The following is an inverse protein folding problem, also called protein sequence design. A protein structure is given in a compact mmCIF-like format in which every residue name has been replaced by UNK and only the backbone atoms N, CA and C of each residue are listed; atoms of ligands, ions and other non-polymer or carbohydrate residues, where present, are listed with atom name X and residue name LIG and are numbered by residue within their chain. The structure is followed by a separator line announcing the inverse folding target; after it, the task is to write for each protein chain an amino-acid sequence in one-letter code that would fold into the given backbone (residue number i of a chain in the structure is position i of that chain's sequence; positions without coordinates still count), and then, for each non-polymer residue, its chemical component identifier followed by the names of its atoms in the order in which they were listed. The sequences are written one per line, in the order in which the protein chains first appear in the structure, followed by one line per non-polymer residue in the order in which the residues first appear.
data_IF_456949806656
#
_entry.id   IF_456949806656
#
_cell.length_a   1.000
_cell.length_b   1.000
_cell.length_c   1.000
_cell.angle_alpha   90.00
_cell.angle_beta   90.00
_cell.angle_gamma   90.00
#
_symmetry.space_group_name_H-M   'P 1'
#
loop_
_entity.id
_entity.type
_entity.pdbx_description
1 polymer ?
#
# COMPACT_ATOMS: atom_id res chain seq x y z
N UNK A 1 8.98 -0.74 16.43
CA UNK A 1 8.68 -0.07 15.27
C UNK A 1 10.35 0.33 14.92
N UNK A 2 11.09 -0.22 13.97
CA UNK A 2 12.30 0.24 13.38
C UNK A 2 12.50 1.52 13.18
N UNK A 3 13.48 2.30 12.88
CA UNK A 3 13.84 3.35 12.27
C UNK A 3 13.26 3.59 11.04
N UNK A 4 13.63 2.34 10.41
CA UNK A 4 13.08 2.39 8.35
C UNK A 4 11.73 2.10 8.52
N UNK A 5 11.08 1.79 9.68
CA UNK A 5 9.18 1.66 9.47
C UNK A 5 8.83 3.06 10.03
N UNK A 6 9.23 4.11 10.74
CA UNK A 6 9.03 5.31 11.06
C UNK A 6 9.54 6.09 9.68
N UNK A 7 10.54 5.88 9.35
CA UNK A 7 10.65 6.88 7.99
C UNK A 7 9.63 6.59 7.18
N UNK A 8 9.48 5.20 7.06
CA UNK A 8 8.31 4.96 5.60
C UNK A 8 6.48 5.40 6.11
N UNK A 9 6.30 4.93 7.21
CA UNK A 9 5.31 5.60 7.77
C UNK A 9 5.15 7.21 8.26
N UNK A 10 5.77 8.28 8.96
CA UNK A 10 6.14 9.58 8.08
C UNK A 10 5.72 10.16 7.04
N UNK A 11 6.03 9.22 6.01
CA UNK A 11 5.78 9.28 4.52
C UNK A 11 4.61 9.39 3.80
N UNK A 12 3.80 8.16 4.66
CA UNK A 12 2.53 7.50 4.30
C UNK A 12 1.55 8.56 4.89
N UNK A 13 1.77 9.24 6.22
CA UNK A 13 0.92 10.09 6.94
C UNK A 13 1.32 11.17 5.95
N UNK A 14 1.99 11.79 5.06
CA UNK A 14 1.92 13.20 4.09
C UNK A 14 1.35 12.99 3.61
N UNK A 15 0.93 11.69 2.85
CA UNK A 15 0.12 11.27 1.63
C UNK A 15 -1.57 11.37 2.16
N UNK A 16 -2.22 11.04 3.57
CA UNK A 16 -3.13 10.63 4.00
C UNK A 16 -4.21 11.55 3.22
N UNK A 17 -3.80 13.10 3.81
CA UNK A 17 -4.93 14.37 2.68
C UNK A 17 -5.38 14.01 1.98
N UNK A 18 -4.37 13.97 0.73
CA UNK A 18 -4.30 13.74 -0.77
C UNK A 18 -5.39 12.39 -0.69
N UNK A 19 -4.96 11.68 -0.28
CA UNK A 19 -5.49 10.09 -0.31
C UNK A 19 -7.14 10.05 0.02
N UNK A 20 -7.15 10.41 1.38
CA UNK A 20 -8.90 10.60 1.91
C UNK A 20 -9.84 11.60 0.86
N UNK A 21 -9.27 12.29 -0.57
CA UNK A 21 -9.79 13.05 -1.21
C UNK A 21 -10.17 12.16 -2.37
N UNK A 22 -9.76 10.69 -2.44
CA UNK A 22 -9.60 9.89 -3.70
C UNK A 22 -11.18 9.57 -3.88
N UNK A 23 -11.54 8.75 -4.48
CA UNK A 23 -12.93 8.45 -5.30
C UNK A 23 -12.85 6.98 -4.21
N UNK A 24 -12.06 6.24 -4.39
CA UNK A 24 -12.07 5.36 -3.65
C UNK A 24 -12.60 5.63 -1.95
N UNK A 25 -11.53 6.75 -1.06
CA UNK A 25 -11.98 6.95 -0.17
C UNK A 25 -12.81 7.47 0.42
N UNK A 26 -13.81 8.05 -0.33
CA UNK A 26 -15.44 8.57 -0.53
C UNK A 26 -15.55 7.62 -0.35
N UNK A 27 -15.89 6.70 -1.52
CA UNK A 27 -16.75 5.48 -1.60
C UNK A 27 -16.54 4.32 -0.21
N UNK A 28 -15.88 4.35 0.29
CA UNK A 28 -15.63 3.65 0.99
C UNK A 28 -15.39 4.28 2.79
N UNK A 29 -15.99 5.04 2.92
CA UNK A 29 -15.54 6.20 3.87
C UNK A 29 -15.44 5.67 5.45
N UNK A 30 -16.84 4.75 5.73
CA UNK A 30 -17.03 4.15 7.08
C UNK A 30 -15.71 3.51 6.91
N UNK A 31 -14.43 2.95 6.61
CA UNK A 31 -13.72 1.99 6.62
C UNK A 31 -12.11 2.89 6.52
N UNK A 32 -12.51 4.27 6.76
CA UNK A 32 -11.08 5.22 6.58
C UNK A 32 -10.41 4.96 8.37
N UNK A 33 -11.22 5.03 8.97
CA UNK A 33 -10.96 5.10 10.23
C UNK A 33 -10.01 3.57 10.67
N UNK A 34 -10.73 2.51 10.31
CA UNK A 34 -10.08 1.09 10.25
C UNK A 34 -8.71 1.04 9.64
N UNK A 35 -9.20 1.28 8.00
CA UNK A 35 -7.47 1.32 7.39
C UNK A 35 -6.48 2.36 7.84
N UNK A 36 -6.94 3.42 8.42
CA UNK A 36 -5.95 4.11 9.11
C UNK A 36 -5.22 3.58 10.17
N UNK A 37 -5.83 3.22 11.46
CA UNK A 37 -5.04 2.67 12.44
C UNK A 37 -4.09 1.00 11.32
N UNK A 38 -5.04 0.17 10.99
CA UNK A 38 -4.19 -1.11 10.00
C UNK A 38 -3.04 -0.04 9.40
N UNK A 39 -3.03 1.27 9.00
CA UNK A 39 -1.54 2.04 7.61
C UNK A 39 -0.51 2.20 8.78
N UNK A 40 -0.83 2.63 10.56
CA UNK A 40 0.10 3.17 11.03
C UNK A 40 1.05 1.88 11.20
N UNK A 41 0.13 0.70 11.64
CA UNK A 41 1.04 -0.67 11.44
C UNK A 41 1.48 -1.44 10.79
N UNK A 42 1.04 -1.76 9.86
CA UNK A 42 1.08 -2.72 8.74
C UNK A 42 1.47 -2.03 7.36
N UNK A 43 1.27 -0.45 7.21
CA UNK A 43 1.32 0.16 5.93
C UNK A 43 3.18 0.35 5.81
N UNK A 44 4.32 0.33 6.91
CA UNK A 44 5.65 0.04 6.68
C UNK A 44 6.07 -1.45 6.51
N UNK A 45 5.07 -1.61 7.00
CA UNK A 45 5.85 -3.40 6.59
C UNK A 45 5.32 -4.09 5.49
N UNK A 46 3.74 -3.39 5.18
CA UNK A 46 3.78 -4.07 3.50
C UNK A 46 5.05 -3.51 2.87
N UNK A 47 5.13 -2.22 2.62
CA UNK A 47 6.42 -1.25 1.67
C UNK A 47 7.35 -2.34 1.86
N UNK A 48 8.23 -2.24 3.24
CA UNK A 48 9.46 -3.24 3.09
C UNK A 48 9.02 -4.63 2.62
N UNK A 49 8.12 -5.12 2.69
CA UNK A 49 8.05 -6.65 1.82
C UNK A 49 7.56 -6.36 0.70
N UNK A 50 6.82 -5.55 0.49
CA UNK A 50 6.70 -5.34 -1.08
C UNK A 50 8.95 -5.16 -1.93
N UNK A 51 9.68 -3.83 -1.20
CA UNK A 51 10.71 -4.10 -1.79
C UNK A 51 11.34 -5.52 -1.25
N UNK A 52 11.14 -6.68 -0.35
CA UNK A 52 11.42 -7.91 -0.83
C UNK A 52 11.34 -8.49 -1.51
N UNK A 53 9.93 -8.59 -2.22
CA UNK A 53 9.53 -9.14 -3.38
C UNK A 53 10.12 -8.24 -4.75
N UNK A 54 10.41 -7.24 -4.49
CA UNK A 54 11.19 -6.95 -5.82
C UNK A 54 12.50 -7.47 -6.08
N UNK A 55 12.68 -7.29 -4.56
CA UNK A 55 14.66 -7.93 -4.56
C UNK A 55 14.93 -9.52 -5.34
N UNK A 56 13.87 -10.68 -5.04
CA UNK A 56 13.42 -11.53 -5.19
C UNK A 56 13.37 -11.79 -6.29
N UNK A 57 12.67 -11.05 -7.42
CA UNK A 57 12.71 -10.74 -8.63
C UNK A 57 13.63 -10.12 -9.59
N UNK A 58 14.68 -9.95 -8.66
CA UNK A 58 16.49 -9.45 -9.72
C UNK A 58 16.24 -7.82 -9.33
N UNK A 59 15.25 -6.79 -8.73
CA UNK A 59 15.29 -5.50 -8.91
C UNK A 59 17.06 -5.06 -8.09
N UNK A 60 17.93 -4.76 -8.17
CA UNK A 60 19.44 -4.61 -7.57
C UNK A 60 18.53 -3.26 -6.82
N UNK A 61 18.41 -2.33 -6.94
CA UNK A 61 18.02 -0.76 -5.91
C UNK A 61 17.27 -1.79 -4.87
N UNK A 62 16.18 -2.60 -4.77
CA UNK A 62 15.49 -3.25 -3.85
C UNK A 62 16.17 -4.40 -2.56
N UNK A 63 17.28 -4.79 -3.36
CA UNK A 63 18.28 -6.13 -2.93
C UNK A 63 19.28 -5.31 -2.39
N UNK A 64 19.76 -4.12 -2.44
CA UNK A 64 20.57 -3.32 -2.18
C UNK A 64 20.46 -2.19 -1.14
N UNK A 65 19.34 -2.05 -1.13
CA UNK A 65 18.77 -0.30 -0.48
C UNK A 65 17.08 -0.15 -0.61
N UNK A 66 16.57 -1.90 0.23
CA UNK A 66 15.50 -1.47 0.11
C UNK A 66 14.26 -0.76 0.77
N UNK A 67 14.80 0.21 1.63
CA UNK A 67 14.27 1.82 2.21
C UNK A 67 14.28 2.35 1.16
N UNK A 68 14.96 3.00 0.56
CA UNK A 68 15.11 3.52 -0.58
C UNK A 68 14.38 3.63 -1.71
N UNK A 69 14.29 1.75 -2.15
CA UNK A 69 13.29 1.61 -2.97
C UNK A 69 11.35 1.96 -2.41
N UNK A 70 11.54 1.46 -1.19
CA UNK A 70 10.26 1.70 -1.01
C UNK A 70 9.79 3.47 -0.87
N UNK A 71 11.03 4.59 -0.18
CA UNK A 71 10.57 5.68 -0.87
C UNK A 71 10.13 6.26 -1.33
N UNK A 72 11.13 5.88 -2.57
CA UNK A 72 10.84 6.18 -4.31
C UNK A 72 9.45 5.72 -4.98
N UNK A 73 8.93 4.01 -4.23
CA UNK A 73 7.60 4.27 -4.12
C UNK A 73 6.82 5.10 -3.87
N UNK A 74 6.93 5.75 -2.89
CA UNK A 74 5.95 6.98 -2.39
C UNK A 74 5.85 8.08 -2.63
N UNK A 75 7.76 8.44 -2.80
CA UNK A 75 7.47 9.44 -3.55
C UNK A 75 7.00 9.96 -4.93
N UNK A 76 7.04 8.65 -5.83
CA UNK A 76 6.26 9.06 -7.55
C UNK A 76 5.07 8.52 -7.37
N UNK A 77 4.98 7.78 -6.91
CA UNK A 77 3.49 6.72 -6.33
C UNK A 77 2.17 7.64 -5.80
N UNK A 78 2.94 8.50 -4.77
CA UNK A 78 2.09 9.94 -4.36
C UNK A 78 0.83 9.11 -3.69
N UNK A 79 -0.29 9.71 -3.22
CA UNK A 79 -1.50 9.13 -2.99
C UNK A 79 -1.83 7.67 -3.84
N UNK A 80 -1.64 7.32 -4.89
CA UNK A 80 -1.81 6.27 -5.80
C UNK A 80 -1.61 5.29 -4.77
N UNK A 81 -0.15 5.30 -4.18
CA UNK A 81 -0.26 3.75 -3.24
C UNK A 81 -0.73 3.79 -2.09
N UNK A 82 -1.36 4.43 -1.53
CA UNK A 82 -2.51 4.53 -0.59
C UNK A 82 -4.24 4.05 -1.09
N UNK A 83 -3.93 4.46 -2.31
CA UNK A 83 -5.00 4.18 -3.47
C UNK A 83 -5.17 2.36 -3.19
N UNK A 84 -3.97 1.84 -3.88
CA UNK A 84 -3.91 0.48 -4.38
C UNK A 84 -3.85 -0.34 -2.97
N UNK A 85 -3.18 0.43 -1.60
CA UNK A 85 -3.03 -0.53 -0.52
C UNK A 85 -4.22 -0.37 0.29
N UNK A 86 -5.09 0.37 0.30
CA UNK A 86 -6.62 0.49 0.54
C UNK A 86 -7.65 -0.24 -0.26
N UNK A 87 -7.31 -0.58 -1.35
CA UNK A 87 -7.99 -1.07 -2.31
C UNK A 87 -7.25 -2.68 -2.11
N UNK A 88 -6.31 -2.96 -2.00
CA UNK A 88 -5.93 -4.63 -1.52
C UNK A 88 -6.74 -4.67 0.06
N UNK A 89 -6.44 -3.96 0.96
CA UNK A 89 -6.58 -4.37 2.52
C UNK A 89 -8.59 -4.42 2.33
N UNK A 90 -9.60 -3.56 1.35
CA UNK A 90 -10.57 -4.04 1.57
C UNK A 90 -11.05 -4.93 0.84
N UNK A 91 -9.96 -5.63 0.11
CA UNK A 91 -10.64 -7.46 -0.55
C UNK A 91 -9.98 -8.43 0.10
N UNK A 92 -9.21 -8.36 0.78
CA UNK A 92 -8.39 -9.01 1.61
C UNK A 92 -9.59 -9.38 2.69
N UNK A 93 -10.27 -8.31 3.76
CA UNK A 93 -11.24 -8.13 4.55
C UNK A 93 -12.73 -8.41 3.84
N UNK A 94 -12.95 -8.74 2.59
CA UNK A 94 -14.53 -9.35 2.23
C UNK A 94 -15.18 -8.48 2.36
N UNK A 95 -14.83 -7.05 1.88
CA UNK A 95 -15.56 -5.54 1.71
C UNK A 95 -15.81 -5.69 0.70
N UNK A 96 -15.16 -6.25 -0.19
CA UNK A 96 -15.07 -5.90 -2.26
C UNK A 96 -14.53 -6.99 -2.91
N UNK A 97 -14.78 -7.40 -3.72
CA UNK A 97 -13.82 -7.80 -4.65
C UNK A 97 -13.04 -7.17 -5.58
N UNK A 98 -11.71 -7.36 -5.94
CA UNK A 98 -10.98 -6.90 -6.90
C UNK A 98 -11.76 -6.75 -8.13
N UNK A 99 -12.40 -7.87 -8.91
CA UNK A 99 -13.32 -6.95 -9.76
C UNK A 99 -14.17 -6.01 -9.99
N UNK A 100 -14.77 -5.50 -8.84
CA UNK A 100 -15.68 -4.49 -8.66
C UNK A 100 -14.69 -3.25 -8.40
N UNK A 101 -13.57 -3.04 -7.56
CA UNK A 101 -12.66 -2.13 -7.81
C UNK A 101 -12.08 -1.63 -9.12
N UNK A 102 -11.57 -2.68 -9.77
CA UNK A 102 -10.88 -2.58 -11.21
C UNK A 102 -12.15 -1.87 -12.38
N UNK A 103 -13.62 -2.40 -12.10
CA UNK A 103 -14.30 -2.46 -13.43
C UNK A 103 -14.82 -0.88 -12.78
N UNK A 104 -14.97 -0.22 -11.53
CA UNK A 104 -15.22 0.94 -11.08
C UNK A 104 -14.29 1.87 -11.22
N UNK A 105 -13.46 1.92 -11.69
CA UNK A 105 -12.36 2.60 -11.61
C UNK A 105 -11.09 3.18 -10.33
N UNK A 106 -11.83 2.58 -9.17
CA UNK A 106 -11.65 2.89 -7.64
C UNK A 106 -9.98 2.55 -7.11
N UNK A 107 -8.88 1.96 -8.50
CA UNK A 107 -7.81 1.63 -8.16
C UNK A 107 -6.66 2.74 -9.45
N UNK A 108 -5.58 2.76 -8.43
CA UNK A 108 -4.72 3.63 -9.65
C UNK A 108 -3.79 2.74 -10.11
N UNK A 109 -3.28 3.53 -11.22
CA UNK A 109 -1.96 3.22 -12.30
C UNK A 109 -1.09 3.11 -11.40
N UNK A 110 0.05 2.68 -11.94
CA UNK A 110 1.19 2.38 -11.67
C UNK A 110 1.36 0.90 -11.37
N UNK A 111 1.66 0.65 -9.71
CA UNK A 111 1.50 -0.81 -8.69
C UNK A 111 0.32 -1.21 -8.96
N UNK A 112 -0.19 -2.46 -9.97
CA UNK A 112 -0.98 -3.11 -9.56
C UNK A 112 -1.57 -3.81 -8.04
N UNK A 113 -2.95 -3.19 -8.28
CA UNK A 113 -3.51 -4.29 -7.15
C UNK A 113 -3.62 -5.53 -6.97
N UNK A 114 -2.87 -6.37 -7.85
CA UNK A 114 -2.86 -8.01 -7.46
C UNK A 114 -1.59 -7.93 -6.81
N UNK A 115 -0.68 -6.67 -6.84
CA UNK A 115 0.56 -7.23 -6.61
C UNK A 115 0.78 -6.91 -4.79
N UNK A 116 -0.53 -5.31 -4.64
CA UNK A 116 -0.41 -5.22 -3.50
C UNK A 116 -0.99 -6.45 -2.54
N UNK A 117 -2.19 -7.11 -3.37
CA UNK A 117 -2.59 -8.00 -2.50
C UNK A 117 -2.29 -9.36 -2.01
N UNK A 118 -0.91 -9.61 -3.24
CA UNK A 118 -0.18 -10.77 -2.94
C UNK A 118 0.62 -10.77 -1.99
N UNK A 119 1.57 -9.52 -1.94
CA UNK A 119 2.29 -8.89 -0.59
C UNK A 119 1.75 -9.25 0.20
N UNK A 120 0.43 -8.67 0.44
CA UNK A 120 -0.24 -8.11 1.39
C UNK A 120 -0.89 -9.67 2.17
N UNK A 121 -1.02 -10.71 1.43
CA UNK A 121 -0.97 -12.12 1.47
C UNK A 121 0.26 -13.08 2.16
N UNK A 122 1.16 -12.82 1.89
CA UNK A 122 2.54 -13.33 1.77
C UNK A 122 2.71 -12.97 3.29
N UNK A 123 2.76 -11.39 3.82
CA UNK A 123 3.02 -11.04 4.92
C UNK A 123 2.31 -11.63 6.22
N UNK A 124 0.91 -11.66 5.81
CA UNK A 124 -0.17 -12.28 7.22
C UNK A 124 -0.16 -13.50 7.29
N UNK A 125 1.06 -14.47 6.27
CA UNK A 125 1.01 -16.24 6.22
C UNK A 125 2.62 -16.48 6.83
N UNK A 126 3.02 -15.33 7.13
CA UNK A 126 4.68 -15.19 7.73
C UNK A 126 4.28 -14.62 9.49
#
# INVERSE_FOLDING_TARGET
MAQEEKTILNELNKLWERFSETDIARKFQTELGAFREWLQEMGPKLLLARARDAAQRGNPVARDYSVDYAMGMLKRGAERVLVNMFAAWLVERGKVSQYYLIRNKLVAGGESIATWLRVLRNLNKA
#
